data_IF_780392667566
#
_entry.id   IF_780392667566
#
_cell.length_a   1.000
_cell.length_b   1.000
_cell.length_c   1.000
_cell.angle_alpha   90.00
_cell.angle_beta   90.00
_cell.angle_gamma   90.00
#
_symmetry.space_group_name_H-M   'P 1'
#
loop_
_entity.id
_entity.type
_entity.pdbx_description
1 polymer ?
#
# COMPACT_ATOMS: atom_id res chain seq x y z
N UNK A 1 13.55 27.67 -21.67
CA UNK A 1 13.01 27.47 -20.62
C UNK A 1 11.33 28.20 -20.59
N UNK A 2 11.11 26.97 -19.59
CA UNK A 2 8.89 27.92 -19.51
C UNK A 2 8.30 26.96 -21.05
N UNK A 3 8.55 25.56 -21.45
CA UNK A 3 7.01 24.97 -21.74
C UNK A 3 6.25 23.72 -21.34
N UNK A 4 7.12 23.43 -20.24
CA UNK A 4 6.90 22.36 -19.50
C UNK A 4 5.80 22.13 -18.35
N UNK A 5 5.62 24.12 -17.58
CA UNK A 5 5.01 24.38 -16.43
C UNK A 5 3.70 23.95 -16.18
N UNK A 6 3.13 23.80 -17.52
CA UNK A 6 1.64 24.88 -18.07
C UNK A 6 0.54 23.15 -17.52
N UNK A 7 0.95 22.11 -17.49
CA UNK A 7 0.06 20.70 -17.31
C UNK A 7 -0.88 20.84 -15.83
N UNK A 8 0.09 20.94 -14.92
CA UNK A 8 -0.80 21.12 -13.09
C UNK A 8 -0.53 22.09 -13.09
N UNK A 9 -1.23 23.12 -13.02
CA UNK A 9 -1.93 24.47 -12.68
C UNK A 9 -3.13 23.69 -12.10
N UNK A 10 -3.50 23.25 -11.32
CA UNK A 10 -5.12 23.19 -10.51
C UNK A 10 -6.00 24.04 -11.63
N UNK A 11 -6.56 23.50 -12.22
CA UNK A 11 -7.79 24.45 -13.42
C UNK A 11 -8.26 25.24 -12.62
N UNK A 12 -7.95 26.67 -13.03
CA UNK A 12 -8.50 27.47 -13.08
C UNK A 12 -10.28 27.85 -12.90
N UNK A 13 -11.05 27.97 -12.44
CA UNK A 13 -12.75 28.08 -12.36
C UNK A 13 -13.28 28.95 -13.61
N UNK A 14 -14.17 28.16 -14.32
CA UNK A 14 -14.72 29.36 -15.34
C UNK A 14 -13.94 28.92 -16.83
N UNK A 15 -12.96 28.07 -17.34
CA UNK A 15 -12.53 27.70 -18.24
C UNK A 15 -13.73 27.04 -19.15
N UNK A 16 -14.58 26.19 -19.08
CA UNK A 16 -15.58 25.54 -19.24
C UNK A 16 -16.76 25.05 -18.36
N UNK A 17 -18.11 26.02 -18.69
CA UNK A 17 -18.92 25.90 -17.94
C UNK A 17 -19.57 24.19 -17.57
N UNK A 18 -19.72 23.35 -18.47
CA UNK A 18 -19.92 22.30 -18.27
C UNK A 18 -18.79 20.91 -17.82
N UNK A 19 -17.48 21.57 -17.75
CA UNK A 19 -16.94 20.96 -16.72
C UNK A 19 -16.74 21.08 -15.48
N UNK A 20 -17.07 22.84 -14.59
CA UNK A 20 -17.16 23.05 -13.49
C UNK A 20 -18.40 22.40 -13.24
N UNK A 21 -19.77 22.33 -13.73
CA UNK A 21 -20.90 21.90 -13.17
C UNK A 21 -20.98 20.45 -13.10
N UNK A 22 -19.97 19.73 -13.58
CA UNK A 22 -19.47 18.14 -13.42
C UNK A 22 -18.84 18.48 -12.20
N UNK A 23 -17.33 18.85 -12.01
CA UNK A 23 -17.19 18.70 -11.21
C UNK A 23 -17.37 19.17 -9.62
N UNK A 24 -18.38 20.23 -9.93
CA UNK A 24 -19.41 20.62 -8.56
C UNK A 24 -20.28 19.54 -8.12
N UNK A 25 -21.12 19.07 -9.15
CA UNK A 25 -22.24 18.29 -8.98
C UNK A 25 -21.50 16.71 -8.69
N UNK A 26 -20.07 16.21 -8.87
CA UNK A 26 -19.53 15.12 -8.67
C UNK A 26 -19.13 15.45 -6.46
N UNK A 27 -18.36 16.41 -6.82
CA UNK A 27 -18.15 17.23 -4.99
C UNK A 27 -19.47 17.18 -4.58
N UNK A 28 -20.21 17.44 -5.23
CA UNK A 28 -21.50 17.57 -3.78
C UNK A 28 -22.37 16.53 -3.64
N UNK A 29 -22.16 15.40 -4.26
CA UNK A 29 -22.16 14.15 -4.67
C UNK A 29 -21.69 13.09 -3.55
N UNK A 30 -20.38 13.60 -3.48
CA UNK A 30 -19.37 12.72 -2.39
C UNK A 30 -19.41 13.57 -1.42
N UNK A 31 -20.04 14.58 -1.23
CA UNK A 31 -19.90 15.93 0.59
C UNK A 31 -21.62 15.02 0.88
N UNK A 32 -22.30 15.20 0.32
CA UNK A 32 -23.81 15.18 0.72
C UNK A 32 -24.18 13.03 0.64
N UNK A 33 -23.29 12.45 0.11
CA UNK A 33 -23.20 10.83 0.03
C UNK A 33 -23.52 10.49 1.76
N UNK A 34 -24.32 10.01 2.24
CA UNK A 34 -24.05 9.05 3.44
C UNK A 34 -23.51 7.88 3.31
N UNK A 35 -21.96 7.51 4.30
CA UNK A 35 -21.71 6.25 4.46
C UNK A 35 -22.53 5.36 4.35
N UNK A 36 -22.47 3.97 3.36
CA UNK A 36 -23.52 3.39 4.08
C UNK A 36 -22.93 2.47 5.37
N UNK A 37 -23.66 2.02 6.16
CA UNK A 37 -22.84 1.28 7.39
C UNK A 37 -21.86 0.07 6.55
N UNK A 38 -20.77 0.43 7.02
CA UNK A 38 -19.90 -0.46 6.33
C UNK A 38 -20.10 -1.86 7.77
N UNK A 39 -20.09 -3.44 7.13
CA UNK A 39 -20.04 -4.28 7.86
C UNK A 39 -18.75 -5.17 7.41
N UNK A 40 -17.94 -5.34 8.30
CA UNK A 40 -16.69 -6.30 8.48
C UNK A 40 -17.17 -7.04 7.79
N UNK A 41 -16.15 -7.09 6.97
CA UNK A 41 -15.99 -8.26 5.52
C UNK A 41 -15.69 -9.90 6.43
N UNK A 42 -15.33 -9.72 8.08
CA UNK A 42 -15.00 -11.07 8.61
C UNK A 42 -15.96 -11.23 9.80
N UNK A 43 -16.14 -12.49 10.00
CA UNK A 43 -16.83 -12.65 11.76
C UNK A 43 -15.66 -12.65 13.28
N UNK A 44 -16.50 -12.53 13.90
CA UNK A 44 -15.93 -12.10 15.04
C UNK A 44 -14.50 -13.36 15.77
N UNK A 45 -15.11 -14.64 15.00
CA UNK A 45 -14.18 -15.58 15.13
C UNK A 45 -12.96 -15.53 14.43
N UNK A 46 -13.14 -15.29 13.47
CA UNK A 46 -12.34 -15.04 12.24
C UNK A 46 -11.18 -13.76 12.98
N UNK A 47 -12.00 -12.76 13.25
CA UNK A 47 -11.15 -12.01 13.93
C UNK A 47 -10.24 -12.63 15.31
N UNK A 48 -10.88 -13.04 15.47
CA UNK A 48 -9.90 -13.41 17.17
C UNK A 48 -8.80 -14.62 16.49
N UNK A 49 -9.69 -15.58 15.73
CA UNK A 49 -8.17 -16.53 14.96
C UNK A 49 -6.68 -15.60 14.21
N UNK A 50 -7.22 -14.24 13.61
CA UNK A 50 -6.73 -13.21 13.28
C UNK A 50 -5.05 -12.75 14.04
N UNK A 51 -6.05 -12.44 15.52
CA UNK A 51 -5.06 -11.81 16.53
C UNK A 51 -4.35 -13.10 17.43
N UNK A 52 -4.91 -14.09 17.10
CA UNK A 52 -4.14 -15.36 17.97
C UNK A 52 -2.64 -15.55 16.90
N UNK A 53 -3.07 -15.77 15.26
CA UNK A 53 -2.16 -16.11 14.72
C UNK A 53 -1.15 -15.06 14.67
N UNK A 54 -1.50 -13.48 14.70
CA UNK A 54 -0.28 -12.66 15.08
C UNK A 54 0.46 -12.78 16.32
N UNK A 55 -0.02 -13.02 17.08
CA UNK A 55 0.81 -13.91 18.56
C UNK A 55 1.16 -14.70 18.58
N UNK A 56 1.29 -15.54 17.84
CA UNK A 56 1.57 -16.43 18.01
C UNK A 56 3.62 -16.33 17.51
N UNK A 57 4.08 -16.81 18.52
CA UNK A 57 5.95 -17.12 18.56
C UNK A 57 6.44 -17.59 17.68
N UNK A 58 5.82 -18.59 17.18
CA UNK A 58 6.29 -19.91 16.60
C UNK A 58 6.69 -19.51 14.90
N UNK A 59 6.14 -18.51 14.80
CA UNK A 59 5.48 -18.39 12.97
C UNK A 59 6.09 -16.66 12.77
N UNK A 60 6.47 -16.63 11.86
CA UNK A 60 6.59 -14.90 11.15
C UNK A 60 5.81 -15.45 9.87
N UNK A 61 5.29 -13.80 9.35
CA UNK A 61 4.22 -13.71 8.73
C UNK A 61 4.88 -12.59 7.76
N UNK A 62 5.09 -13.21 6.78
CA UNK A 62 5.81 -11.65 5.64
C UNK A 62 5.34 -11.79 4.00
N UNK A 63 4.89 -10.58 3.68
CA UNK A 63 4.78 -10.63 2.32
C UNK A 63 5.39 -11.55 1.27
N UNK A 64 5.04 -11.91 0.74
CA UNK A 64 5.29 -13.20 -0.35
C UNK A 64 6.48 -12.20 -1.41
N UNK A 65 7.45 -12.71 -1.83
CA UNK A 65 8.95 -11.81 -2.92
C UNK A 65 8.19 -11.40 -3.83
N UNK A 66 7.17 -12.44 -4.53
CA UNK A 66 6.71 -12.47 -5.63
C UNK A 66 4.84 -11.87 -5.07
N UNK A 67 4.45 -10.85 -5.42
CA UNK A 67 3.18 -10.00 -5.12
C UNK A 67 2.01 -11.09 -5.43
N UNK A 68 1.13 -11.00 -4.40
CA UNK A 68 0.14 -11.65 -4.57
C UNK A 68 -0.61 -12.40 -3.48
N UNK A 69 0.46 -12.73 -3.01
CA UNK A 69 0.26 -13.97 -1.73
C UNK A 69 1.39 -13.61 -0.27
N UNK A 70 0.92 -14.18 1.04
CA UNK A 70 1.52 -14.19 2.16
C UNK A 70 2.94 -15.37 2.40
N UNK A 71 3.65 -15.15 2.69
CA UNK A 71 4.11 -16.36 3.80
C UNK A 71 4.41 -16.59 5.01
N UNK A 72 3.88 -17.82 5.45
CA UNK A 72 3.80 -18.13 7.00
C UNK A 72 4.95 -19.00 7.30
N UNK A 73 5.81 -18.98 7.57
CA UNK A 73 7.10 -19.28 8.14
C UNK A 73 7.08 -20.01 9.63
N UNK A 74 7.80 -21.31 10.00
CA UNK A 74 8.18 -21.54 11.66
C UNK A 74 9.46 -20.50 11.61
N UNK A 75 9.72 -20.03 12.63
CA UNK A 75 10.66 -19.06 13.12
C UNK A 75 11.98 -19.23 13.06
N UNK A 76 12.25 -20.80 13.60
CA UNK A 76 13.59 -21.74 13.81
C UNK A 76 13.64 -21.30 11.94
N UNK A 77 13.46 -22.69 11.50
CA UNK A 77 13.78 -22.37 10.49
C UNK A 77 14.28 -20.84 9.73
N UNK A 78 13.14 -19.96 9.53
CA UNK A 78 13.44 -18.85 8.99
C UNK A 78 14.84 -18.13 9.20
N UNK A 79 14.93 -18.11 10.43
CA UNK A 79 16.30 -17.57 11.03
C UNK A 79 17.82 -18.69 10.28
N UNK A 80 17.80 -19.99 10.77
CA UNK A 80 18.38 -20.98 10.21
C UNK A 80 18.99 -20.66 8.66
N UNK A 81 17.85 -20.99 8.06
CA UNK A 81 17.64 -20.21 6.76
C UNK A 81 18.59 -18.49 6.47
N UNK A 82 18.09 -17.89 7.06
CA UNK A 82 18.65 -16.35 6.64
C UNK A 82 20.14 -16.45 7.11
N UNK A 83 20.57 -17.27 8.51
CA UNK A 83 21.66 -17.52 8.82
C UNK A 83 22.68 -17.85 7.68
N UNK A 84 22.12 -19.25 7.01
CA UNK A 84 22.91 -19.97 6.04
C UNK A 84 23.31 -19.17 5.16
N UNK A 85 22.35 -18.44 4.32
CA UNK A 85 22.64 -18.00 2.74
C UNK A 85 22.36 -16.59 3.00
N UNK A 86 22.47 -15.24 3.87
CA UNK A 86 22.55 -14.28 4.19
C UNK A 86 23.62 -13.59 5.57
N UNK A 87 24.49 -12.94 4.57
CA UNK A 87 25.57 -12.14 5.75
C UNK A 87 25.01 -10.87 6.34
N UNK A 88 25.00 -10.70 7.55
CA UNK A 88 24.50 -9.51 7.92
C UNK A 88 25.49 -8.35 7.53
N UNK A 89 25.12 -7.26 6.72
CA UNK A 89 26.28 -6.37 6.32
C UNK A 89 26.44 -5.38 7.45
N UNK A 90 27.67 -4.77 7.79
CA UNK A 90 28.47 -4.18 8.67
C UNK A 90 27.47 -2.67 8.33
N UNK A 91 27.11 -2.50 7.39
CA UNK A 91 26.52 -0.75 6.74
C UNK A 91 24.96 -1.15 5.77
N UNK A 92 24.16 -0.19 6.10
CA UNK A 92 22.79 0.03 5.47
C UNK A 92 23.63 0.01 4.00
N UNK A 93 23.26 -1.02 2.70
CA UNK A 93 23.25 -1.00 1.33
C UNK A 93 22.64 -0.45 0.35
N UNK A 94 21.03 -0.16 1.30
CA UNK A 94 20.24 0.14 0.64
C UNK A 94 20.14 1.46 -0.39
N UNK A 95 20.88 2.39 -0.36
CA UNK A 95 20.76 3.59 -0.73
C UNK A 95 21.70 3.26 -2.16
N UNK A 96 22.78 2.68 -2.46
CA UNK A 96 23.54 1.99 -3.25
C UNK A 96 22.91 1.26 -4.40
N UNK A 97 22.02 0.31 -4.00
CA UNK A 97 20.71 -0.63 -4.90
C UNK A 97 19.59 0.13 -5.24
N UNK A 98 19.07 0.92 -4.76
CA UNK A 98 17.69 2.08 -5.35
C UNK A 98 18.19 2.04 -6.80
N UNK A 99 17.83 0.85 -7.86
CA UNK A 99 17.60 1.03 -9.30
C UNK A 99 16.52 1.98 -8.94
N UNK A 100 16.42 3.23 -9.80
CA UNK A 100 15.44 3.98 -10.31
C UNK A 100 14.60 3.34 -10.62
N UNK A 101 13.68 2.05 -11.04
CA UNK A 101 12.40 1.90 -11.71
C UNK A 101 12.12 3.19 -12.56
N UNK A 102 12.44 4.17 -13.87
CA UNK A 102 11.99 4.70 -14.30
C UNK A 102 11.37 3.84 -15.13
N UNK A 103 9.74 3.43 -15.01
CA UNK A 103 8.98 2.92 -16.04
C UNK A 103 9.01 3.84 -17.72
N UNK A 104 9.51 3.25 -18.08
CA UNK A 104 9.43 4.08 -19.52
C UNK A 104 8.18 4.26 -20.40
#
# INVERSE_FOLDING_TARGET
MNHFLHFFRSRAPGRDPALDAFIKAATKGLMTCQPRKSFPNICTEEKRALKELKNNADIIIKPADKGGAVVVLNITDYIAECTTYYCKLNSDTSKKYKKVLVMD
#
